data_IF_933687614524
#
_entry.id   IF_933687614524
#
_cell.length_a   1.000
_cell.length_b   1.000
_cell.length_c   1.000
_cell.angle_alpha   90.00
_cell.angle_beta   90.00
_cell.angle_gamma   90.00
#
_symmetry.space_group_name_H-M   'P 1'
#
loop_
_entity.id
_entity.type
_entity.pdbx_description
1 polymer ?
#
# COMPACT_ATOMS: atom_id res chain seq x y z
N UNK A 1 8.24 11.32 13.51
CA UNK A 1 7.99 10.92 11.90
C UNK A 1 6.63 11.46 11.70
N UNK A 2 6.82 11.74 10.55
CA UNK A 2 5.27 12.29 10.24
C UNK A 2 4.91 11.80 8.70
N UNK A 3 3.31 11.45 8.64
CA UNK A 3 2.95 11.16 7.17
C UNK A 3 2.96 12.51 6.66
N UNK A 4 3.07 12.62 5.24
CA UNK A 4 2.74 13.13 4.22
C UNK A 4 1.02 13.01 3.78
N UNK A 5 0.23 13.61 3.33
CA UNK A 5 -0.99 13.71 2.91
C UNK A 5 -0.80 14.43 2.05
N UNK A 6 -1.76 13.17 0.70
CA UNK A 6 -1.68 13.99 -0.45
C UNK A 6 -3.12 14.07 -0.97
N UNK A 7 -3.65 14.71 -1.80
CA UNK A 7 -4.58 15.67 -2.15
C UNK A 7 -5.98 14.69 -2.17
N UNK A 8 -5.49 13.50 -2.25
CA UNK A 8 -6.99 12.67 -2.42
C UNK A 8 -7.10 11.98 -1.30
N UNK A 9 -6.42 12.40 -0.28
CA UNK A 9 -6.31 12.28 1.80
C UNK A 9 -5.42 10.59 1.80
N UNK A 10 -4.69 10.23 0.91
CA UNK A 10 -3.36 9.11 1.18
C UNK A 10 -2.62 10.06 2.02
N UNK A 11 -2.66 8.52 2.97
CA UNK A 11 -1.44 9.31 4.12
C UNK A 11 0.35 8.43 3.77
N UNK A 12 1.71 8.81 3.30
CA UNK A 12 2.21 7.78 3.36
C UNK A 12 3.51 8.49 4.49
N UNK A 13 4.45 7.49 4.51
CA UNK A 13 5.95 7.77 5.42
C UNK A 13 7.02 6.76 4.71
N UNK A 14 7.76 7.06 4.38
CA UNK A 14 9.02 6.31 4.04
C UNK A 14 9.88 6.33 5.20
N UNK A 15 9.60 4.81 5.67
CA UNK A 15 10.48 4.17 6.68
C UNK A 15 11.99 3.78 6.60
N UNK A 16 12.02 3.68 4.92
CA UNK A 16 13.76 3.27 4.55
C UNK A 16 13.53 3.91 3.05
N UNK A 17 14.30 4.88 2.93
CA UNK A 17 14.23 4.94 1.68
C UNK A 17 15.26 4.16 0.60
N UNK A 18 14.90 3.82 -0.42
CA UNK A 18 15.49 2.86 -1.19
C UNK A 18 16.87 3.68 -2.34
N UNK A 19 17.67 2.96 -2.54
CA UNK A 19 18.96 3.70 -3.77
C UNK A 19 18.37 3.02 -5.28
N UNK A 20 17.70 2.11 -5.49
CA UNK A 20 17.67 1.99 -7.02
C UNK A 20 16.59 2.24 -7.63
N UNK A 21 16.12 1.73 -8.95
CA UNK A 21 14.88 2.54 -9.61
C UNK A 21 13.92 3.02 -9.13
N UNK A 22 13.28 4.13 -9.52
CA UNK A 22 12.08 4.66 -9.12
C UNK A 22 11.14 3.93 -9.91
N UNK A 23 9.68 3.90 -9.29
CA UNK A 23 8.58 3.08 -9.42
C UNK A 23 7.83 4.03 -10.28
N UNK A 24 7.36 3.74 -11.54
CA UNK A 24 6.43 4.53 -12.18
C UNK A 24 5.55 4.22 -12.77
N UNK A 25 4.35 5.14 -13.38
CA UNK A 25 3.29 4.26 -13.72
C UNK A 25 3.12 3.64 -15.11
N UNK A 26 2.77 2.57 -15.17
CA UNK A 26 2.90 1.98 -16.97
C UNK A 26 4.13 1.23 -16.64
N UNK A 27 5.12 0.70 -15.43
CA UNK A 27 5.55 -0.31 -15.51
C UNK A 27 5.24 -1.46 -14.46
N UNK A 28 5.47 -2.57 -14.54
CA UNK A 28 5.53 -3.54 -13.23
C UNK A 28 6.70 -3.39 -12.41
N UNK A 29 5.76 -3.18 -11.18
CA UNK A 29 6.09 -3.48 -9.75
C UNK A 29 6.57 -4.54 -9.05
N UNK A 30 7.07 -4.61 -8.21
CA UNK A 30 7.58 -6.48 -7.71
C UNK A 30 7.46 -5.80 -6.06
N UNK A 31 6.76 -6.27 -5.24
CA UNK A 31 6.87 -5.79 -3.90
C UNK A 31 6.00 -6.67 -2.94
N UNK A 32 6.68 -6.67 -1.64
CA UNK A 32 6.41 -7.40 -0.44
C UNK A 32 5.56 -6.50 0.37
N UNK A 33 4.19 -7.05 0.80
CA UNK A 33 3.30 -6.01 2.05
C UNK A 33 2.84 -6.79 2.68
N UNK A 34 2.32 -6.07 3.77
CA UNK A 34 1.49 -6.86 4.97
C UNK A 34 0.54 -5.49 5.24
N UNK A 35 -1.34 -5.65 5.46
CA UNK A 35 -1.93 -4.76 5.63
C UNK A 35 -2.81 -5.05 7.07
N UNK A 36 -2.99 -4.27 7.56
CA UNK A 36 -3.70 -4.05 8.24
C UNK A 36 -4.78 -3.48 8.50
N UNK A 37 -6.00 -3.60 9.70
CA UNK A 37 -7.43 -2.69 9.61
C UNK A 37 -6.57 -1.64 10.54
N UNK A 38 -6.92 -0.12 10.10
CA UNK A 38 -6.44 0.70 11.09
C UNK A 38 -7.93 1.43 11.30
N UNK A 39 -7.79 1.89 12.50
CA UNK A 39 -8.73 2.74 13.28
C UNK A 39 -8.64 3.17 14.29
N UNK A 40 -9.02 4.87 13.94
CA UNK A 40 -8.67 5.51 15.10
C UNK A 40 -7.22 5.97 15.37
N UNK A 41 -6.41 5.67 14.24
CA UNK A 41 -4.88 5.40 14.69
C UNK A 41 -4.26 4.62 15.27
N UNK A 42 -5.22 3.16 15.49
CA UNK A 42 -4.47 2.35 15.91
C UNK A 42 -4.26 0.94 14.71
N UNK A 43 -3.76 0.58 14.72
CA UNK A 43 -3.72 -0.40 13.50
C UNK A 43 -3.79 -1.89 14.43
N UNK A 44 -4.71 -2.46 13.85
CA UNK A 44 -6.04 -3.56 13.80
C UNK A 44 -4.82 -4.90 13.30
N UNK A 45 -6.13 -5.69 12.94
CA UNK A 45 -5.77 -7.11 12.58
C UNK A 45 -5.47 -6.82 11.94
N UNK A 46 -4.45 -7.95 11.24
CA UNK A 46 -3.54 -8.31 10.05
C UNK A 46 -4.72 -8.69 8.89
N UNK A 47 -4.63 -8.76 7.77
CA UNK A 47 -5.91 -9.23 7.10
C UNK A 47 -5.06 -9.98 5.76
N UNK A 48 -3.80 -9.52 5.61
CA UNK A 48 -3.15 -10.19 4.39
C UNK A 48 -1.72 -9.77 4.60
N UNK A 49 -0.50 -10.66 3.80
CA UNK A 49 0.83 -10.58 3.60
C UNK A 49 0.96 -11.25 2.90
N UNK A 50 1.71 -11.03 1.62
CA UNK A 50 2.93 -11.77 0.82
C UNK A 50 3.87 -12.84 1.48
N UNK A 51 4.52 -11.82 2.39
CA UNK A 51 5.47 -12.69 3.22
C UNK A 51 4.83 -13.76 4.03
N UNK A 52 3.76 -13.57 4.44
CA UNK A 52 3.10 -14.92 4.68
C UNK A 52 3.26 -16.57 3.76
N UNK A 53 2.77 -15.62 2.35
CA UNK A 53 2.48 -16.48 1.01
C UNK A 53 3.97 -17.36 0.77
N UNK A 54 5.08 -16.29 0.87
CA UNK A 54 6.41 -16.83 0.78
C UNK A 54 6.66 -16.38 -1.12
N UNK A 55 6.07 -15.24 -1.32
CA UNK A 55 5.68 -15.22 -3.00
C UNK A 55 5.86 -14.03 -2.84
N UNK A 56 6.52 -12.55 -3.77
CA UNK A 56 6.01 -11.66 -3.63
C UNK A 56 5.26 -11.00 -4.84
N UNK A 57 4.61 -10.15 -4.65
CA UNK A 57 3.41 -9.71 -5.46
C UNK A 57 4.07 -8.85 -6.97
N UNK A 58 3.51 -9.24 -8.04
CA UNK A 58 4.01 -8.09 -9.08
C UNK A 58 2.39 -7.79 -9.60
N UNK A 59 2.29 -6.08 -9.81
CA UNK A 59 1.10 -5.60 -10.78
C UNK A 59 2.17 -4.56 -11.49
N UNK A 60 1.02 -4.19 -12.85
CA UNK A 60 1.56 -3.12 -13.22
C UNK A 60 1.17 -1.40 -12.34
N UNK A 61 1.87 -0.85 -12.25
CA UNK A 61 1.62 0.45 -11.47
C UNK A 61 0.42 1.35 -12.56
N UNK A 62 0.00 1.72 -11.62
CA UNK A 62 -1.43 3.01 -12.44
C UNK A 62 -2.02 2.33 -13.26
N UNK A 63 -1.83 1.02 -13.14
CA UNK A 63 -3.15 0.61 -14.10
C UNK A 63 -4.24 0.22 -14.08
N UNK A 64 -5.03 0.49 -12.86
CA UNK A 64 -6.04 0.27 -11.90
C UNK A 64 -6.34 -1.25 -11.66
N UNK A 65 -5.68 -1.79 -11.63
CA UNK A 65 -5.50 -3.60 -11.30
C UNK A 65 -5.55 -3.85 -9.56
N UNK A 66 -5.16 -2.93 -9.10
CA UNK A 66 -5.20 -2.84 -7.47
C UNK A 66 -5.50 -1.65 -7.01
N UNK A 67 -5.68 -1.55 -5.40
CA UNK A 67 -6.68 -0.57 -4.98
C UNK A 67 -5.84 0.70 -5.48
N UNK A 68 -6.80 1.84 -5.21
CA UNK A 68 -6.12 3.48 -5.73
C UNK A 68 -5.04 3.62 -4.77
N UNK A 69 -5.27 3.15 -3.70
CA UNK A 69 -4.13 3.55 -2.38
C UNK A 69 -2.99 2.85 -2.68
N UNK A 70 -2.76 1.76 -3.34
CA UNK A 70 -1.74 1.02 -3.93
C UNK A 70 -0.83 2.04 -5.19
N UNK A 71 -2.16 2.35 -6.22
CA UNK A 71 -1.37 2.73 -7.62
C UNK A 71 -0.78 4.31 -7.40
N UNK A 72 -1.54 4.60 -6.41
CA UNK A 72 -0.90 6.41 -6.04
C UNK A 72 0.35 6.07 -5.13
N UNK A 73 0.03 5.00 -3.74
CA UNK A 73 0.73 5.27 -2.53
C UNK A 73 2.49 4.59 -3.36
N UNK A 74 2.47 3.89 -4.42
CA UNK A 74 3.53 3.29 -4.54
C UNK A 74 4.38 4.03 -5.34
N UNK A 75 3.83 4.80 -6.25
CA UNK A 75 4.90 5.51 -7.27
C UNK A 75 5.75 6.60 -6.35
N UNK A 76 6.74 6.65 -7.11
CA UNK A 76 8.03 7.32 -6.23
C UNK A 76 8.73 6.79 -4.94
N UNK A 77 8.79 5.68 -5.04
CA UNK A 77 9.29 4.66 -3.94
C UNK A 77 10.19 4.14 -5.13
N UNK A 78 11.75 4.09 -4.55
CA UNK A 78 13.00 3.71 -5.06
C UNK A 78 13.00 1.99 -4.12
N UNK A 79 13.60 0.99 -5.39
CA UNK A 79 14.14 -0.36 -4.85
C UNK A 79 14.72 -0.15 -3.66
N UNK A 80 14.38 -1.16 -2.82
CA UNK A 80 14.87 -1.50 -1.48
C UNK A 80 14.46 -0.70 -0.21
N UNK A 81 13.80 0.23 -0.81
CA UNK A 81 12.96 1.65 -0.25
C UNK A 81 11.50 0.52 0.68
N UNK A 82 11.29 1.10 1.85
CA UNK A 82 9.88 0.97 3.06
C UNK A 82 9.18 1.85 2.47
N UNK A 83 7.75 1.49 2.51
CA UNK A 83 6.84 3.14 2.78
C UNK A 83 5.59 2.63 3.66
N UNK A 84 5.01 3.29 4.30
CA UNK A 84 3.83 2.82 5.12
C UNK A 84 2.72 3.97 4.63
N UNK A 85 1.43 2.96 4.26
CA UNK A 85 0.17 3.81 3.43
C UNK A 85 -0.58 3.87 4.49
N UNK A 86 -1.53 4.80 4.85
CA UNK A 86 -2.77 4.86 5.18
C UNK A 86 -3.48 4.99 4.38
N UNK A 87 -4.46 4.27 4.21
CA UNK A 87 -5.71 4.68 2.98
C UNK A 87 -6.95 4.77 3.37
N UNK A 88 -7.58 5.87 2.82
CA UNK A 88 -9.03 5.86 3.27
C UNK A 88 -10.22 4.77 2.84
N UNK A 89 -10.93 4.66 2.95
CA UNK A 89 -11.80 4.08 2.27
C UNK A 89 -11.91 3.98 0.77
N UNK A 90 -12.11 5.38 0.54
CA UNK A 90 -11.98 5.83 -0.58
C UNK A 90 -11.55 5.21 -1.90
N UNK A 91 -9.93 4.79 -1.51
CA UNK A 91 -9.14 4.67 -2.03
C UNK A 91 -8.65 3.24 -1.89
N UNK A 92 -9.53 2.72 -1.25
CA UNK A 92 -9.50 1.16 -0.73
C UNK A 92 -10.64 0.21 -1.28
N UNK A 93 -11.06 -0.56 -0.22
CA UNK A 93 -12.25 -1.28 -0.58
C UNK A 93 -13.59 -0.51 -0.71
N UNK A 94 -13.84 0.56 -0.08
CA UNK A 94 -15.00 1.66 -0.29
C UNK A 94 -16.10 0.93 1.12
N UNK A 95 -17.28 1.12 0.68
CA UNK A 95 -18.36 0.83 1.41
C UNK A 95 -18.62 -0.60 1.18
N UNK A 96 -18.37 -1.31 0.59
CA UNK A 96 -18.55 -3.01 0.12
C UNK A 96 -17.51 -3.84 0.85
N UNK A 97 -16.31 -3.08 1.41
CA UNK A 97 -15.08 -4.02 2.10
C UNK A 97 -14.74 -4.92 1.38
N UNK A 98 -14.38 -5.62 1.70
CA UNK A 98 -13.82 -7.27 0.44
C UNK A 98 -13.83 -8.43 1.78
N UNK A 99 -14.32 -9.58 1.33
CA UNK A 99 -14.45 -10.82 1.78
C UNK A 99 -15.30 -10.82 2.96
N UNK A 100 -14.61 -11.24 3.87
CA UNK A 100 -14.76 -11.40 5.58
C UNK A 100 -13.79 -10.70 6.08
N UNK A 101 -12.86 -10.18 5.77
CA UNK A 101 -11.72 -10.07 6.17
C UNK A 101 -11.96 -8.07 6.33
N UNK A 102 -12.42 -7.56 5.52
CA UNK A 102 -11.91 -5.98 5.32
C UNK A 102 -13.96 -6.06 5.22
N UNK A 103 -14.14 -5.15 6.52
CA UNK A 103 -15.21 -4.79 6.40
C UNK A 103 -15.88 -3.34 6.06
N UNK A 104 -16.70 -2.83 5.62
CA UNK A 104 -17.52 -1.79 5.00
C UNK A 104 -16.74 -0.95 5.46
N UNK A 105 -15.95 0.34 4.61
CA UNK A 105 -15.64 1.96 4.88
C UNK A 105 -14.41 1.69 5.72
N UNK A 106 -13.76 0.39 5.79
CA UNK A 106 -12.32 0.73 6.68
C UNK A 106 -11.31 1.60 5.83
N UNK A 107 -11.02 1.88 6.93
CA UNK A 107 -8.88 2.44 6.61
C UNK A 107 -7.95 1.39 6.65
N UNK A 108 -7.20 1.60 5.70
CA UNK A 108 -6.24 0.34 5.92
C UNK A 108 -5.18 1.18 6.23
N UNK A 109 -3.79 0.18 6.92
CA UNK A 109 -2.50 0.26 7.19
C UNK A 109 -2.07 -0.60 6.30
N UNK A 110 -0.57 -0.17 5.10
CA UNK A 110 0.11 -1.25 4.31
C UNK A 110 1.39 -1.23 4.91
N UNK A 111 2.31 -1.70 4.78
CA UNK A 111 4.07 -1.86 4.51
C UNK A 111 4.29 -1.99 4.06
N UNK A 112 4.54 -1.30 2.39
CA UNK A 112 4.98 -2.44 1.32
C UNK A 112 6.70 -1.89 1.22
N UNK A 113 7.13 -2.90 1.01
CA UNK A 113 8.50 -2.97 0.27
C UNK A 113 8.91 -3.05 -1.01
N UNK A 114 9.45 -2.24 -1.54
CA UNK A 114 9.65 -2.49 -3.13
C UNK A 114 10.72 -3.04 -3.57
N UNK A 115 10.88 -4.51 -4.16
CA UNK A 115 11.94 -5.23 -4.48
C UNK A 115 12.43 -5.07 -6.28
N UNK A 116 11.65 -4.81 -6.85
CA UNK A 116 12.23 -4.37 -7.98
C UNK A 116 10.76 -2.89 -9.05
N UNK A 117 11.29 -2.30 -9.66
CA UNK A 117 10.59 -1.35 -10.66
C UNK A 117 10.91 -1.17 -11.52
#
# INVERSE_FOLDING_TARGET
MAFTTTASGLQFEDTTVGTGAEAQPGRNVTVHYTGWLYDNGVQGAKFDSSKDRGEPFIFPLGGGMVIRGWDEGVQGMREGGTRTLIIPPGLGYGARGAGGLIPPNATLKFEVELLGA
#
